data_IF_668936298886
#
_entry.id   IF_668936298886
#
_cell.length_a   1.000
_cell.length_b   1.000
_cell.length_c   1.000
_cell.angle_alpha   90.00
_cell.angle_beta   90.00
_cell.angle_gamma   90.00
#
_symmetry.space_group_name_H-M   'P 1'
#
loop_
_entity.id
_entity.type
_entity.pdbx_description
1 polymer ?
#
# COMPACT_ATOMS: atom_id res chain seq x y z
N UNK A 1 8.75 -3.74 25.10
CA UNK A 1 10.15 -3.21 25.32
C UNK A 1 10.83 -2.15 24.54
N UNK A 2 11.53 -0.96 24.44
CA UNK A 2 11.81 -0.12 23.75
C UNK A 2 13.01 -0.84 22.41
N UNK A 3 13.29 -0.69 21.61
CA UNK A 3 14.33 -0.98 20.59
C UNK A 3 15.35 -0.04 20.93
N UNK A 4 16.95 -1.00 20.44
CA UNK A 4 18.26 -0.18 21.27
C UNK A 4 18.73 0.00 19.78
N UNK A 5 19.47 1.03 19.15
CA UNK A 5 20.40 1.39 18.49
C UNK A 5 21.40 1.66 18.52
N UNK A 6 22.94 1.29 17.88
CA UNK A 6 24.01 2.13 18.06
C UNK A 6 24.35 2.80 17.13
N UNK A 7 24.57 3.79 17.53
CA UNK A 7 25.26 5.16 16.32
C UNK A 7 26.77 5.40 16.77
N UNK A 8 27.38 5.04 15.83
CA UNK A 8 29.25 5.11 15.84
C UNK A 8 28.90 4.08 17.48
N UNK A 9 29.67 4.79 18.05
CA UNK A 9 29.59 3.90 19.34
C UNK A 9 28.72 3.92 20.73
N UNK A 10 27.54 4.96 20.49
CA UNK A 10 26.57 5.00 21.50
C UNK A 10 25.45 4.22 21.29
N UNK A 11 25.23 3.56 22.33
CA UNK A 11 23.66 2.84 22.06
C UNK A 11 22.55 3.60 22.55
N UNK A 12 21.77 3.59 21.93
CA UNK A 12 20.36 4.44 22.53
C UNK A 12 19.19 3.76 22.32
N UNK A 13 17.80 3.85 23.09
CA UNK A 13 16.92 3.17 23.26
C UNK A 13 16.16 4.06 22.33
N UNK A 14 14.62 3.76 21.62
CA UNK A 14 14.00 4.02 20.69
C UNK A 14 13.20 5.76 21.45
N UNK A 15 12.62 5.17 22.75
CA UNK A 15 12.10 6.39 23.47
C UNK A 15 13.23 7.37 24.05
N UNK A 16 14.47 6.99 24.25
CA UNK A 16 15.50 7.97 24.29
C UNK A 16 15.41 9.57 23.87
N UNK A 17 15.36 10.68 24.47
CA UNK A 17 15.16 12.20 24.17
C UNK A 17 16.22 12.63 22.92
N UNK A 18 17.54 12.14 23.03
CA UNK A 18 18.45 11.94 22.16
C UNK A 18 18.47 11.08 20.88
N UNK A 19 17.31 10.22 20.87
CA UNK A 19 17.25 9.32 19.69
C UNK A 19 16.78 9.88 18.41
N UNK A 20 16.02 11.22 18.22
CA UNK A 20 15.51 11.64 17.05
C UNK A 20 16.98 12.72 16.75
N UNK A 21 17.28 13.33 17.41
CA UNK A 21 18.67 14.40 16.99
C UNK A 21 19.49 13.27 16.27
N UNK A 22 19.96 11.95 17.08
CA UNK A 22 20.98 10.77 16.17
C UNK A 22 20.38 10.49 14.99
N UNK A 23 19.31 9.99 14.53
CA UNK A 23 18.75 9.64 13.44
C UNK A 23 18.55 10.78 12.06
N UNK A 24 18.66 11.87 12.96
CA UNK A 24 19.17 13.07 11.81
C UNK A 24 20.23 13.06 11.44
N UNK A 25 21.33 13.44 12.29
CA UNK A 25 22.68 13.10 12.26
C UNK A 25 23.14 11.95 11.62
N UNK A 26 22.64 10.83 11.60
CA UNK A 26 22.85 9.46 10.72
C UNK A 26 22.64 10.07 9.36
N UNK A 27 21.21 10.28 9.39
CA UNK A 27 20.53 10.65 7.82
C UNK A 27 21.40 11.54 7.27
N UNK A 28 21.94 12.78 7.92
CA UNK A 28 22.86 13.89 6.93
C UNK A 28 24.21 13.94 6.62
N UNK A 29 25.08 12.89 7.88
CA UNK A 29 26.07 11.94 7.23
C UNK A 29 26.20 10.96 6.30
N UNK A 30 25.32 10.28 6.10
CA UNK A 30 24.64 9.14 5.90
C UNK A 30 25.15 7.94 6.24
N UNK A 31 25.28 7.97 7.33
CA UNK A 31 25.86 6.55 8.31
C UNK A 31 24.64 5.98 8.84
N UNK A 32 25.12 4.66 8.82
CA UNK A 32 24.02 3.36 8.93
C UNK A 32 24.17 2.82 10.37
N UNK A 33 23.04 3.07 11.45
CA UNK A 33 23.30 2.73 12.90
C UNK A 33 22.52 1.06 12.57
N UNK A 34 22.86 0.76 13.71
CA UNK A 34 23.10 -0.66 14.06
C UNK A 34 21.66 -1.09 14.96
N UNK A 35 20.69 -1.80 14.37
CA UNK A 35 19.78 -2.37 15.19
C UNK A 35 20.40 -3.41 15.96
N UNK A 36 20.09 -3.52 17.59
CA UNK A 36 21.12 -4.29 18.21
C UNK A 36 19.34 -5.02 19.06
N UNK A 37 18.52 -5.81 17.95
CA UNK A 37 17.51 -6.80 18.13
C UNK A 37 17.78 -8.29 18.76
N UNK A 38 19.07 -8.06 18.22
CA UNK A 38 19.39 -9.80 18.62
C UNK A 38 20.96 -9.62 19.42
N UNK A 39 20.68 -10.53 20.62
CA UNK A 39 21.94 -10.32 21.69
C UNK A 39 22.94 -11.16 21.03
N UNK A 40 24.46 -10.57 22.06
CA UNK A 40 26.14 -10.93 21.45
C UNK A 40 25.95 -10.84 19.40
N UNK A 41 25.11 -10.31 19.10
CA UNK A 41 25.40 -9.99 17.56
C UNK A 41 25.89 -8.42 17.27
N UNK A 42 26.86 -8.14 15.90
CA UNK A 42 27.15 -6.77 16.07
C UNK A 42 26.25 -5.83 15.48
N UNK A 43 25.14 -6.27 15.26
CA UNK A 43 23.86 -5.37 15.40
C UNK A 43 23.37 -5.33 13.51
N UNK A 44 22.16 -5.13 13.25
CA UNK A 44 21.98 -5.33 12.19
C UNK A 44 21.68 -3.99 10.73
N UNK A 45 22.40 -3.51 10.52
CA UNK A 45 22.51 -1.72 9.78
C UNK A 45 20.83 -1.78 9.09
N UNK A 46 20.72 -0.22 9.60
CA UNK A 46 19.20 0.31 9.54
C UNK A 46 19.88 1.83 8.95
N UNK A 47 18.69 2.40 7.63
CA UNK A 47 19.31 3.93 7.68
C UNK A 47 18.22 4.89 8.50
N UNK A 48 18.26 5.99 8.22
CA UNK A 48 17.95 7.24 8.54
C UNK A 48 16.84 7.87 7.80
N UNK A 49 15.75 7.82 7.56
CA UNK A 49 15.08 8.13 6.25
C UNK A 49 14.24 9.57 6.98
N UNK A 50 13.80 10.96 5.94
CA UNK A 50 13.29 12.28 6.62
C UNK A 50 12.15 11.94 6.07
N UNK A 51 10.62 11.99 6.74
CA UNK A 51 9.67 12.50 6.18
C UNK A 51 8.94 13.61 6.94
N UNK A 52 8.52 14.67 6.14
CA UNK A 52 8.44 15.76 6.44
C UNK A 52 9.52 16.46 7.60
N UNK A 53 9.15 17.07 8.75
CA UNK A 53 9.98 17.35 9.42
C UNK A 53 10.75 16.60 10.40
N UNK A 54 10.42 14.91 9.62
CA UNK A 54 10.46 13.92 11.18
C UNK A 54 11.29 13.06 10.30
N UNK A 55 12.37 12.26 11.61
CA UNK A 55 13.59 11.58 11.05
C UNK A 55 12.89 10.62 12.20
N UNK A 56 13.07 9.08 10.80
CA UNK A 56 12.46 7.37 11.91
C UNK A 56 13.97 6.38 11.14
N UNK A 57 14.00 5.85 11.74
CA UNK A 57 15.23 4.58 11.44
C UNK A 57 14.05 3.65 10.25
N UNK A 58 14.41 3.40 8.82
CA UNK A 58 14.16 2.31 8.07
C UNK A 58 14.93 0.90 8.20
N UNK A 59 14.69 -0.40 8.15
CA UNK A 59 15.46 -1.29 7.85
C UNK A 59 16.37 -1.39 6.54
N UNK A 60 17.13 -1.93 6.03
CA UNK A 60 17.97 -1.98 4.77
C UNK A 60 17.03 -2.84 4.39
N UNK A 61 16.92 -2.72 2.83
CA UNK A 61 16.31 -3.41 2.24
C UNK A 61 17.25 -5.13 1.85
N UNK A 62 16.00 -6.02 1.75
CA UNK A 62 16.33 -7.47 2.32
C UNK A 62 16.97 -7.68 3.69
N UNK A 63 16.78 -6.73 4.96
CA UNK A 63 17.27 -7.13 6.14
C UNK A 63 16.40 -7.84 7.02
N UNK A 64 15.03 -7.89 6.76
CA UNK A 64 13.54 -8.01 7.33
C UNK A 64 13.95 -9.38 8.46
N UNK A 65 14.45 -10.75 7.29
CA UNK A 65 14.66 -12.20 8.10
C UNK A 65 15.59 -11.96 9.01
N UNK A 66 16.52 -11.12 8.60
CA UNK A 66 18.15 -11.06 9.81
C UNK A 66 17.40 -10.37 11.10
N UNK A 67 16.52 -9.46 11.29
CA UNK A 67 15.94 -9.17 12.66
C UNK A 67 15.15 -10.18 13.42
N UNK A 68 15.20 -9.86 14.98
CA UNK A 68 14.34 -10.88 15.67
C UNK A 68 13.16 -10.88 15.07
N UNK A 69 12.36 -11.96 15.34
CA UNK A 69 10.87 -11.63 15.86
C UNK A 69 10.23 -10.37 16.37
N UNK A 70 10.46 -10.00 17.44
CA UNK A 70 9.79 -9.07 17.79
C UNK A 70 10.00 -7.63 17.52
N UNK A 71 11.02 -7.46 16.45
CA UNK A 71 11.78 -6.34 16.06
C UNK A 71 10.97 -5.90 15.07
N UNK A 72 10.86 -4.63 14.95
CA UNK A 72 10.26 -3.32 14.26
C UNK A 72 10.66 -3.36 12.86
N UNK A 73 11.52 -4.02 12.88
CA UNK A 73 12.58 -4.18 11.54
C UNK A 73 12.12 -5.51 10.84
N UNK A 74 11.70 -6.52 11.56
CA UNK A 74 11.28 -7.81 10.96
C UNK A 74 10.48 -7.61 9.84
N UNK A 75 10.79 -9.02 9.34
CA UNK A 75 9.72 -9.11 8.09
C UNK A 75 9.95 -10.96 7.82
N UNK A 76 9.20 -11.41 7.68
CA UNK A 76 9.64 -12.69 7.19
C UNK A 76 9.91 -13.08 5.89
N UNK A 77 10.64 -14.22 5.47
CA UNK A 77 11.18 -14.56 4.46
C UNK A 77 9.98 -14.16 3.27
N UNK A 78 11.13 -13.75 1.96
CA UNK A 78 10.33 -13.37 1.33
C UNK A 78 9.36 -14.55 0.49
N UNK A 79 10.08 -15.97 0.45
CA UNK A 79 9.53 -17.09 0.13
C UNK A 79 7.87 -17.32 1.04
N UNK A 80 8.14 -17.19 2.22
CA UNK A 80 6.44 -17.23 2.28
C UNK A 80 5.14 -16.24 2.38
N UNK A 81 5.73 -15.21 1.43
CA UNK A 81 4.97 -13.87 1.46
C UNK A 81 5.05 -14.06 -0.27
N UNK A 82 4.16 -13.07 -0.91
CA UNK A 82 4.25 -13.26 -2.45
C UNK A 82 5.32 -12.28 -3.04
N UNK A 83 5.93 -11.98 -2.26
CA UNK A 83 7.10 -11.04 -2.63
C UNK A 83 8.24 -11.72 -2.97
N UNK A 84 8.81 -13.04 -2.86
CA UNK A 84 9.73 -13.88 -3.57
C UNK A 84 10.11 -14.03 -4.57
N UNK A 85 8.56 -13.46 -5.75
CA UNK A 85 8.57 -13.76 -7.41
C UNK A 85 8.88 -12.40 -7.74
N UNK A 86 8.70 -10.91 -7.15
CA UNK A 86 8.43 -9.94 -7.10
C UNK A 86 10.33 -9.65 -7.33
N UNK A 87 10.70 -9.70 -5.35
CA UNK A 87 11.60 -8.85 -5.32
C UNK A 87 13.19 -9.26 -6.50
N UNK A 88 13.46 -8.19 -6.85
CA UNK A 88 14.92 -8.08 -8.20
C UNK A 88 14.17 -8.11 -9.30
N UNK A 89 12.76 -8.09 -9.85
CA UNK A 89 12.42 -8.44 -11.13
C UNK A 89 11.54 -7.51 -10.54
N UNK A 90 10.29 -7.34 -10.28
CA UNK A 90 9.54 -6.13 -10.41
C UNK A 90 8.92 -4.95 -9.50
N UNK A 91 9.92 -5.31 -8.48
CA UNK A 91 10.38 -4.47 -7.30
C UNK A 91 12.29 -4.73 -7.14
N UNK A 92 12.48 -3.20 -7.63
CA UNK A 92 14.42 -3.23 -7.12
C UNK A 92 15.05 -2.36 -6.34
N UNK A 93 15.55 -2.55 -5.23
CA UNK A 93 15.84 -1.78 -4.05
C UNK A 93 17.11 -1.15 -4.24
N UNK A 94 17.71 -0.22 -4.49
CA UNK A 94 19.10 0.53 -4.41
C UNK A 94 19.41 0.76 -2.95
N UNK A 95 19.79 -0.50 -2.63
CA UNK A 95 20.60 -0.06 -1.12
C UNK A 95 21.34 1.50 -1.46
N UNK A 96 22.00 1.62 -2.16
CA UNK A 96 22.90 3.41 -2.28
C UNK A 96 21.96 4.32 -1.74
N UNK A 97 20.99 4.48 -2.59
CA UNK A 97 19.87 5.93 -2.30
C UNK A 97 18.71 5.09 -1.56
N UNK A 98 18.96 3.81 -0.81
CA UNK A 98 17.31 3.71 -0.48
C UNK A 98 16.01 3.29 -1.08
N UNK A 99 15.69 3.89 -2.15
CA UNK A 99 14.89 3.88 -3.32
C UNK A 99 14.88 3.06 -3.81
N UNK A 100 13.23 2.37 -4.21
CA UNK A 100 13.04 1.23 -4.51
C UNK A 100 12.06 1.41 -6.21
N UNK A 101 12.88 0.54 -7.35
CA UNK A 101 11.90 1.20 -8.44
C UNK A 101 10.76 -0.09 -8.65
N UNK A 102 9.47 0.42 -8.66
CA UNK A 102 8.68 -0.53 -9.28
C UNK A 102 8.48 -0.49 -10.69
N UNK A 103 8.43 -1.45 -11.37
CA UNK A 103 7.71 -1.94 -12.62
C UNK A 103 6.34 -2.34 -12.63
N UNK A 104 5.65 -1.72 -13.16
CA UNK A 104 4.07 -1.64 -13.15
C UNK A 104 3.80 -2.39 -14.20
N UNK A 105 2.49 -3.22 -14.46
CA UNK A 105 2.18 -4.00 -15.71
C UNK A 105 1.05 -3.07 -15.95
N UNK A 106 1.17 -1.96 -15.56
CA UNK A 106 -0.44 -1.17 -15.98
C UNK A 106 0.75 0.39 -16.77
N UNK A 107 -0.40 1.20 -17.22
CA UNK A 107 0.12 2.39 -17.70
C UNK A 107 -0.31 3.37 -16.72
N UNK A 108 1.12 4.49 -16.29
CA UNK A 108 0.75 5.66 -15.63
C UNK A 108 0.63 6.85 -16.73
N UNK A 109 0.49 6.28 -17.60
CA UNK A 109 0.51 7.60 -18.73
C UNK A 109 -0.13 7.29 -19.82
N UNK A 110 -0.89 7.82 -20.77
CA UNK A 110 -1.59 7.70 -22.63
C UNK A 110 -0.65 7.52 -23.20
N UNK A 111 -0.68 6.47 -23.56
CA UNK A 111 0.22 6.42 -25.05
C UNK A 111 -0.66 6.98 -26.17
N UNK A 112 -0.16 6.89 -26.90
CA UNK A 112 -0.70 7.01 -28.46
C UNK A 112 -2.27 6.29 -28.71
N UNK A 113 -3.43 6.70 -29.03
CA UNK A 113 -4.05 5.17 -28.86
C UNK A 113 -4.08 4.13 -29.91
N UNK A 114 -3.63 3.71 -29.25
CA UNK A 114 -3.42 2.34 -29.85
C UNK A 114 -4.92 1.74 -30.00
N UNK A 115 -5.68 1.80 -30.95
CA UNK A 115 -7.40 0.66 -31.22
C UNK A 115 -6.60 -0.34 -30.35
N UNK A 116 -6.76 -1.10 -28.92
CA UNK A 116 -6.72 -1.92 -28.55
C UNK A 116 -7.61 -2.68 -29.59
N UNK A 117 -7.67 -3.35 -30.33
CA UNK A 117 -8.38 -4.56 -31.17
C UNK A 117 -8.76 -5.40 -29.69
N UNK A 118 -9.50 -5.21 -28.71
CA UNK A 118 -10.16 -5.94 -28.07
C UNK A 118 -10.21 -7.70 -28.73
N UNK A 119 -9.39 -8.40 -28.67
CA UNK A 119 -9.24 -9.63 -28.68
C UNK A 119 -10.37 -10.18 -27.99
N UNK A 120 -11.92 -10.34 -28.22
CA UNK A 120 -13.20 -10.96 -27.63
C UNK A 120 -13.00 -12.38 -27.70
N UNK A 121 -11.88 -12.62 -26.66
CA UNK A 121 -11.78 -14.34 -25.72
C UNK A 121 -10.59 -14.13 -25.17
N UNK A 122 -11.62 -14.03 -23.77
CA UNK A 122 -10.99 -14.61 -22.68
C UNK A 122 -11.21 -14.21 -20.70
N UNK A 123 -12.41 -15.09 -21.27
CA UNK A 123 -12.78 -15.62 -19.79
C UNK A 123 -11.97 -16.29 -19.37
N UNK A 124 -11.48 -15.48 -18.83
CA UNK A 124 -10.67 -16.14 -16.76
C UNK A 124 -9.68 -15.15 -16.59
N UNK A 125 -9.67 -14.62 -15.36
CA UNK A 125 -8.86 -13.39 -14.65
C UNK A 125 -7.20 -13.96 -14.41
N UNK A 126 -6.85 -15.37 -15.99
CA UNK A 126 -5.71 -15.63 -15.20
C UNK A 126 -4.10 -15.06 -16.18
N UNK A 127 -4.00 -13.74 -15.99
CA UNK A 127 -3.22 -13.35 -16.01
C UNK A 127 -2.28 -13.97 -15.24
N UNK A 128 -1.20 -14.97 -15.88
CA UNK A 128 -0.14 -15.21 -15.60
C UNK A 128 0.87 -14.19 -15.25
N UNK A 129 0.83 -13.66 -14.57
CA UNK A 129 1.94 -12.93 -13.89
C UNK A 129 3.65 -13.13 -14.05
N UNK A 130 4.42 -13.01 -14.93
CA UNK A 130 5.67 -13.35 -15.17
C UNK A 130 6.65 -13.50 -14.06
N UNK A 131 5.93 -12.37 -12.91
CA UNK A 131 7.03 -12.09 -11.69
C UNK A 131 7.65 -10.76 -12.36
N UNK A 132 7.86 -9.95 -13.28
CA UNK A 132 8.69 -9.65 -14.11
C UNK A 132 8.07 -7.65 -13.56
N UNK A 133 6.31 -7.40 -13.51
CA UNK A 133 6.27 -6.03 -13.29
C UNK A 133 5.00 -6.62 -12.31
N UNK A 134 4.64 -5.34 -11.41
CA UNK A 134 3.61 -5.27 -10.45
C UNK A 134 2.00 -4.97 -11.38
N UNK A 135 1.02 -5.98 -11.09
CA UNK A 135 -0.58 -5.93 -11.68
C UNK A 135 -0.78 -4.65 -10.57
N UNK A 136 -1.62 -4.05 -10.90
CA UNK A 136 -2.60 -3.01 -9.77
C UNK A 136 -3.19 -3.84 -8.73
N UNK A 137 -3.30 -4.47 -8.41
CA UNK A 137 -3.53 -5.74 -7.28
C UNK A 137 -2.15 -5.96 -6.62
N UNK A 138 -0.61 -6.36 -7.21
CA UNK A 138 0.01 -6.47 -6.78
C UNK A 138 0.47 -5.24 -5.66
N UNK A 139 0.99 -3.79 -6.97
CA UNK A 139 0.83 -2.78 -6.04
C UNK A 139 0.34 -2.22 -4.86
N UNK A 140 -1.29 -2.68 -4.53
CA UNK A 140 -1.84 -2.31 -3.58
C UNK A 140 -1.04 -3.27 -2.35
N UNK A 141 -1.45 -4.72 -2.63
CA UNK A 141 -0.79 -5.52 -1.59
C UNK A 141 0.71 -5.59 -1.19
N UNK A 142 1.74 -4.59 -2.01
CA UNK A 142 2.91 -4.26 -1.99
C UNK A 142 2.86 -2.86 -1.34
N UNK A 143 2.43 -2.03 -1.21
CA UNK A 143 1.93 -0.75 -0.68
C UNK A 143 1.47 -1.07 0.92
N UNK A 144 0.72 -2.05 0.84
CA UNK A 144 -0.18 -1.98 2.58
C UNK A 144 1.08 -3.09 3.35
N UNK A 145 1.74 -4.27 2.75
CA UNK A 145 2.78 -4.53 3.05
C UNK A 145 3.81 -3.93 3.91
N UNK A 146 4.28 -2.88 2.76
CA UNK A 146 5.53 -2.06 3.28
C UNK A 146 4.97 -1.09 4.38
N UNK A 147 3.61 -0.29 3.98
CA UNK A 147 2.81 -0.10 5.11
C UNK A 147 3.06 -0.36 6.63
N UNK A 148 3.57 -1.84 6.77
CA UNK A 148 3.22 -2.65 7.79
C UNK A 148 1.43 -2.94 8.44
N UNK A 149 0.87 -2.44 7.50
CA UNK A 149 -0.38 -2.82 7.50
C UNK A 149 -1.12 -4.11 7.48
N UNK A 150 -0.31 -5.11 7.46
CA UNK A 150 -0.19 -7.09 7.45
C UNK A 150 -0.03 -7.24 8.57
N UNK A 151 0.80 -6.17 9.36
CA UNK A 151 1.06 -6.48 10.97
C UNK A 151 0.13 -6.10 12.61
N UNK A 152 -0.43 -7.39 13.24
CA UNK A 152 -0.71 -7.14 14.24
C UNK A 152 -0.40 -7.64 15.58
N UNK A 153 -0.71 -6.78 16.45
CA UNK A 153 -0.49 -7.17 17.68
C UNK A 153 -1.27 -6.35 18.96
N UNK A 154 -1.72 -6.75 19.70
CA UNK A 154 -2.93 -6.50 21.32
C UNK A 154 -2.79 -4.93 21.09
N UNK A 155 -1.83 -4.21 21.60
CA UNK A 155 -1.59 -2.62 21.43
C UNK A 155 -1.82 -1.94 20.11
N UNK A 156 -2.73 -2.78 19.43
CA UNK A 156 -3.11 -2.25 18.04
C UNK A 156 -4.74 -1.69 18.41
N UNK A 157 -4.86 -2.80 18.69
CA UNK A 157 -7.00 -2.98 18.85
C UNK A 157 -7.43 -1.46 19.24
N UNK A 158 -8.31 -1.42 18.22
CA UNK A 158 -8.59 -0.20 18.25
C UNK A 158 -8.09 1.23 18.18
N UNK A 159 -6.64 1.16 17.39
CA UNK A 159 -5.99 2.30 17.29
C UNK A 159 -5.72 2.51 15.62
N UNK A 160 -6.35 1.68 14.83
CA UNK A 160 -6.34 1.83 13.70
C UNK A 160 -7.30 2.27 13.13
N UNK A 161 -7.09 3.67 12.35
CA UNK A 161 -8.45 4.33 11.44
C UNK A 161 -8.03 4.97 10.22
N UNK A 162 -8.49 5.10 9.31
CA UNK A 162 -8.53 6.16 7.98
C UNK A 162 -7.46 6.48 8.11
N UNK A 163 -7.35 7.53 9.12
CA UNK A 163 -6.11 8.51 9.10
C UNK A 163 -4.87 7.74 9.05
N UNK A 164 -4.59 6.99 10.49
CA UNK A 164 -3.44 5.92 10.30
C UNK A 164 -3.13 5.44 9.27
N UNK A 165 -3.96 4.31 8.36
CA UNK A 165 -3.93 4.13 7.68
C UNK A 165 -2.97 4.96 6.04
N UNK A 166 -4.06 5.90 5.68
CA UNK A 166 -3.92 6.92 5.06
C UNK A 166 -1.66 7.50 5.19
N UNK A 167 -1.61 7.40 6.69
CA UNK A 167 0.08 7.97 7.13
C UNK A 167 0.94 6.95 6.66
N UNK A 168 0.19 5.34 6.70
CA UNK A 168 1.85 4.64 6.80
C UNK A 168 1.61 4.38 5.31
N UNK A 169 0.37 4.37 4.65
CA UNK A 169 0.49 4.35 2.99
C UNK A 169 1.35 5.38 2.40
N UNK A 170 1.37 6.53 2.64
CA UNK A 170 1.91 7.92 2.18
C UNK A 170 3.34 7.64 2.98
N UNK A 171 3.86 7.24 3.84
CA UNK A 171 4.92 6.85 4.14
C UNK A 171 5.73 5.63 3.44
N UNK A 172 5.02 4.58 2.78
CA UNK A 172 5.13 3.34 2.42
C UNK A 172 5.97 3.96 0.67
N UNK A 173 4.75 4.82 0.00
CA UNK A 173 5.09 5.34 -0.81
C UNK A 173 6.43 6.23 -1.52
N UNK A 174 6.77 7.05 -0.53
CA UNK A 174 7.82 8.02 -0.26
C UNK A 174 9.28 7.53 -1.36
N UNK A 175 9.41 6.56 -0.95
CA UNK A 175 10.95 6.44 -1.69
C UNK A 175 11.00 5.34 -3.09
N UNK A 176 9.32 5.32 -3.40
CA UNK A 176 9.02 3.98 -4.44
C UNK A 176 9.01 4.98 -5.56
N UNK A 177 9.30 4.76 -6.95
CA UNK A 177 10.26 5.12 -8.22
C UNK A 177 9.70 4.31 -8.97
N UNK A 178 8.84 4.88 -10.19
CA UNK A 178 8.38 4.13 -11.09
C UNK A 178 8.39 4.75 -12.60
N UNK A 179 8.72 4.49 -13.31
CA UNK A 179 9.78 5.44 -14.84
C UNK A 179 10.03 6.38 -14.43
N UNK A 180 11.04 6.47 -14.01
CA UNK A 180 11.89 7.74 -13.16
C UNK A 180 10.83 8.94 -12.95
N UNK A 181 9.89 8.80 -12.02
CA UNK A 181 9.29 10.01 -11.23
C UNK A 181 8.91 8.98 -9.83
N UNK A 182 9.09 9.83 -8.67
CA UNK A 182 8.82 9.56 -7.31
C UNK A 182 7.12 9.07 -7.50
N UNK A 183 7.02 8.18 -7.05
CA UNK A 183 5.34 7.30 -6.77
C UNK A 183 4.56 8.22 -6.07
N UNK A 184 4.92 8.76 -5.42
CA UNK A 184 4.12 9.80 -4.46
C UNK A 184 3.82 11.17 -5.11
N UNK A 185 4.33 11.59 -6.18
CA UNK A 185 3.79 12.52 -6.80
C UNK A 185 2.31 12.32 -7.65
N UNK A 186 2.04 10.72 -7.98
CA UNK A 186 1.06 10.31 -9.08
C UNK A 186 -0.10 9.87 -8.01
N UNK A 187 -0.08 9.41 -6.20
CA UNK A 187 -0.36 9.15 -5.96
C UNK A 187 -1.48 9.56 -5.08
N UNK A 188 -2.74 9.91 -5.26
CA UNK A 188 -3.55 10.60 -4.04
C UNK A 188 -4.45 9.15 -2.78
N UNK A 189 -4.42 9.75 -1.47
CA UNK A 189 -5.20 9.07 -0.96
C UNK A 189 -6.05 10.15 0.05
N UNK A 190 -7.40 10.07 0.19
CA UNK A 190 -7.96 11.27 0.49
C UNK A 190 -7.39 11.02 2.38
N UNK A 191 -7.66 12.71 2.73
CA UNK A 191 -7.82 12.65 3.84
C UNK A 191 -8.61 12.22 4.33
N UNK A 192 -8.82 12.21 5.76
CA UNK A 192 -10.03 11.76 6.48
C UNK A 192 -10.87 13.66 6.49
N UNK A 193 -12.20 12.90 6.40
CA UNK A 193 -12.77 14.16 5.71
C UNK A 193 -13.43 15.04 7.02
N UNK A 194 -13.13 16.20 6.98
CA UNK A 194 -13.91 16.92 8.07
C UNK A 194 -14.72 18.56 7.34
N UNK A 195 -15.74 18.58 7.59
CA UNK A 195 -16.61 19.62 7.24
C UNK A 195 -16.14 20.97 6.97
N UNK A 196 -15.67 21.12 8.50
CA UNK A 196 -14.71 22.70 8.29
C UNK A 196 -13.61 23.01 7.60
N UNK A 197 -12.93 22.18 6.99
CA UNK A 197 -12.09 21.72 6.09
C UNK A 197 -12.30 21.22 4.67
N UNK A 198 -13.17 21.67 4.30
CA UNK A 198 -13.63 20.99 2.99
C UNK A 198 -12.85 21.51 2.02
N UNK A 199 -12.59 23.05 1.82
CA UNK A 199 -12.00 23.95 1.02
C UNK A 199 -10.67 23.56 0.52
N UNK A 200 -10.04 23.54 1.90
CA UNK A 200 -8.96 23.28 2.11
C UNK A 200 -8.51 21.51 1.73
N UNK A 201 -8.96 21.08 2.13
CA UNK A 201 -9.00 18.90 1.41
C UNK A 201 -9.42 19.59 -0.01
N UNK A 202 -10.47 20.50 -0.78
CA UNK A 202 -10.23 20.29 -1.90
C UNK A 202 -9.19 20.99 -2.36
N UNK A 203 -8.54 21.99 -2.68
CA UNK A 203 -7.20 22.41 -2.82
C UNK A 203 -6.45 21.59 -2.85
N UNK A 204 -5.86 21.08 -1.39
CA UNK A 204 -4.84 20.20 -1.66
C UNK A 204 -5.31 19.13 -3.00
N UNK A 205 -6.22 18.09 -3.05
CA UNK A 205 -6.69 17.29 -3.89
C UNK A 205 -6.11 17.86 -5.56
N UNK A 206 -6.74 19.07 -5.53
CA UNK A 206 -6.54 19.58 -7.10
C UNK A 206 -5.29 19.83 -7.68
N UNK A 207 -4.12 20.51 -6.05
CA UNK A 207 -2.83 20.15 -6.70
C UNK A 207 -2.41 18.98 -6.37
N UNK A 208 -2.56 17.69 -6.10
CA UNK A 208 -2.08 16.45 -6.57
C UNK A 208 -2.35 16.04 -7.79
N UNK A 209 -3.81 16.16 -8.14
CA UNK A 209 -5.07 15.41 -9.38
C UNK A 209 -4.77 16.81 -10.34
N UNK A 210 -3.94 17.95 -10.89
CA UNK A 210 -3.75 18.54 -11.84
C UNK A 210 -2.66 17.66 -12.26
N UNK A 211 -2.01 16.95 -11.77
CA UNK A 211 -1.11 16.30 -12.42
C UNK A 211 -1.72 15.29 -13.93
N UNK A 212 -2.87 15.25 -13.09
CA UNK A 212 -3.56 13.97 -14.10
C UNK A 212 -4.68 14.49 -15.24
N UNK A 213 -4.75 15.34 -15.75
CA UNK A 213 -5.15 16.37 -16.67
C UNK A 213 -4.93 15.52 -18.07
N UNK A 214 -5.92 16.03 -18.50
CA UNK A 214 -5.87 15.40 -19.80
C UNK A 214 -4.35 15.55 -21.08
N UNK A 215 -4.22 17.15 -20.44
CA UNK A 215 -2.89 17.61 -21.18
C UNK A 215 -1.84 17.28 -21.33
N UNK A 216 -1.57 16.82 -19.88
CA UNK A 216 -0.39 16.45 -19.51
C UNK A 216 -0.25 14.66 -19.77
N UNK A 217 -0.96 13.83 -20.07
CA UNK A 217 -0.87 12.52 -20.95
C UNK A 217 -0.68 11.65 -19.40
N UNK A 218 -0.24 12.09 -18.32
CA UNK A 218 -0.43 11.60 -17.42
C UNK A 218 -1.27 10.67 -16.46
N UNK A 219 -1.49 9.62 -15.77
CA UNK A 219 -2.94 9.24 -15.17
C UNK A 219 -2.27 9.60 -13.68
N UNK A 220 -3.25 10.02 -12.82
CA UNK A 220 -2.77 9.86 -11.36
C UNK A 220 -3.66 8.29 -10.59
N UNK A 221 -3.43 8.39 -9.52
CA UNK A 221 -3.30 6.64 -8.71
C UNK A 221 -4.18 7.67 -7.43
N UNK A 222 -5.37 6.42 -7.09
CA UNK A 222 -6.19 6.69 -6.16
C UNK A 222 -6.04 5.87 -5.23
N UNK A 223 -5.37 5.82 -4.11
CA UNK A 223 -6.21 4.19 -2.89
C UNK A 223 -7.17 5.18 -1.75
N UNK A 224 -8.41 4.27 -1.42
CA UNK A 224 -9.18 4.94 -0.82
C UNK A 224 -10.38 4.00 -0.48
N UNK A 225 -11.29 3.97 0.23
CA UNK A 225 -11.89 3.46 1.20
C UNK A 225 -13.32 3.64 0.51
N UNK A 226 -14.13 2.19 -0.23
CA UNK A 226 -15.30 2.60 -0.73
C UNK A 226 -16.39 3.05 0.02
N UNK A 227 -17.39 3.39 -0.40
CA UNK A 227 -18.83 3.88 0.30
C UNK A 227 -19.40 2.72 -0.53
N UNK A 228 -20.09 3.26 -1.72
CA UNK A 228 -20.92 2.39 -2.34
C UNK A 228 -20.65 2.36 -3.70
N UNK A 229 -21.01 1.44 -4.84
CA UNK A 229 -21.29 1.86 -5.82
C UNK A 229 -22.47 2.31 -6.46
N UNK A 230 -22.67 3.24 -7.05
CA UNK A 230 -23.90 4.13 -7.14
C UNK A 230 -24.14 3.81 -9.18
N UNK A 231 -25.20 3.87 -9.84
CA UNK A 231 -25.56 3.72 -10.85
C UNK A 231 -26.00 4.70 -11.22
N UNK A 232 -25.89 5.61 -12.01
CA UNK A 232 -26.68 6.76 -12.24
C UNK A 232 -26.80 7.26 -13.80
N UNK A 233 -27.69 8.29 -14.27
CA UNK A 233 -27.90 7.96 -16.17
C UNK A 233 -26.07 8.35 -16.69
N UNK A 234 -25.38 9.17 -16.34
CA UNK A 234 -24.21 9.18 -16.88
C UNK A 234 -22.95 7.73 -16.87
N UNK A 235 -23.74 6.68 -15.79
CA UNK A 235 -22.78 5.22 -15.71
C UNK A 235 -22.33 4.98 -14.77
N UNK A 236 -21.88 4.20 -14.06
CA UNK A 236 -21.55 3.52 -12.99
C UNK A 236 -20.22 4.32 -12.00
N UNK A 237 -20.44 4.98 -11.20
CA UNK A 237 -19.38 5.75 -9.75
C UNK A 237 -19.12 4.85 -8.62
N UNK A 238 -17.94 5.01 -8.61
CA UNK A 238 -17.41 4.48 -7.23
C UNK A 238 -17.49 5.14 -6.06
N UNK A 239 -18.12 5.93 -5.37
CA UNK A 239 -18.01 6.67 -3.88
C UNK A 239 -17.34 6.48 -2.69
N UNK A 240 -16.50 7.25 -2.78
CA UNK A 240 -15.18 6.97 -1.54
C UNK A 240 -15.68 7.77 -0.66
N UNK A 241 -15.62 7.12 0.65
CA UNK A 241 -16.18 7.47 1.81
C UNK A 241 -15.67 8.69 2.51
N UNK A 242 -14.14 9.14 2.41
CA UNK A 242 -13.73 10.23 2.70
C UNK A 242 -14.04 11.61 1.66
N UNK A 243 -14.68 11.63 0.23
CA UNK A 243 -14.42 12.39 -0.95
C UNK A 243 -16.14 12.38 -1.45
N UNK A 244 -16.95 12.91 -0.41
CA UNK A 244 -18.33 13.12 -0.71
C UNK A 244 -18.68 14.00 -1.96
N UNK A 245 -17.60 14.70 -2.47
CA UNK A 245 -18.09 15.80 -3.37
C UNK A 245 -17.25 15.19 -4.70
N UNK A 246 -16.03 14.09 -4.72
CA UNK A 246 -15.39 13.31 -5.85
C UNK A 246 -15.74 12.16 -6.23
N UNK A 247 -16.64 11.89 -6.99
CA UNK A 247 -17.19 10.11 -7.12
C UNK A 247 -15.71 9.70 -8.49
N UNK A 248 -15.25 8.65 -8.26
CA UNK A 248 -14.68 7.47 -9.35
C UNK A 248 -15.73 6.97 -10.90
N UNK A 249 -15.78 7.54 -11.75
CA UNK A 249 -16.51 7.47 -12.84
C UNK A 249 -15.84 6.04 -13.75
N UNK A 250 -16.88 5.01 -13.56
CA UNK A 250 -16.86 3.62 -14.35
C UNK A 250 -17.31 3.84 -15.58
N UNK A 251 -16.54 3.75 -17.13
CA UNK A 251 -17.24 3.12 -17.88
C UNK A 251 -17.86 2.11 -17.92
N UNK A 252 -18.75 1.62 -18.75
CA UNK A 252 -19.54 0.40 -19.10
C UNK A 252 -18.98 -0.57 -19.32
N UNK A 253 -17.36 -0.64 -19.58
CA UNK A 253 -16.71 -1.90 -19.93
C UNK A 253 -16.33 -1.84 -18.60
N UNK A 254 -15.71 -1.25 -17.30
CA UNK A 254 -15.16 -1.17 -16.42
C UNK A 254 -16.53 -1.43 -15.12
N UNK A 255 -17.63 -1.27 -15.66
CA UNK A 255 -18.57 -1.56 -14.33
C UNK A 255 -18.90 -2.76 -14.92
N UNK A 256 -19.31 -3.14 -16.09
CA UNK A 256 -19.24 -5.09 -16.02
C UNK A 256 -18.08 -6.06 -15.64
N UNK A 257 -17.21 -5.22 -15.33
CA UNK A 257 -16.16 -6.10 -14.83
C UNK A 257 -15.96 -5.88 -13.91
N UNK A 258 -15.97 -5.11 -13.05
CA UNK A 258 -16.57 -4.91 -11.62
C UNK A 258 -17.10 -6.25 -11.47
N UNK A 259 -18.11 -6.15 -11.41
CA UNK A 259 -19.42 -7.00 -11.15
C UNK A 259 -19.18 -8.32 -11.44
N UNK A 260 -18.68 -8.71 -12.08
CA UNK A 260 -17.68 -10.61 -12.38
C UNK A 260 -16.87 -10.60 -12.01
N UNK A 261 -15.54 -9.67 -11.61
CA UNK A 261 -14.26 -10.04 -10.96
C UNK A 261 -14.39 -9.86 -9.69
N UNK A 262 -15.24 -8.67 -8.87
CA UNK A 262 -15.03 -8.54 -7.73
C UNK A 262 -16.30 -8.52 -7.14
N UNK A 263 -16.88 -9.68 -7.77
CA UNK A 263 -18.01 -9.90 -6.85
C UNK A 263 -18.19 -10.46 -5.27
N UNK A 264 -17.03 -10.83 -5.35
CA UNK A 264 -16.94 -11.84 -4.00
C UNK A 264 -16.10 -11.11 -2.71
N UNK A 265 -15.42 -10.03 -3.56
CA UNK A 265 -14.70 -9.27 -2.21
C UNK A 265 -15.66 -8.30 -2.01
N UNK A 266 -16.74 -7.71 -2.81
CA UNK A 266 -17.95 -7.36 -2.45
C UNK A 266 -18.67 -7.43 -1.63
N UNK A 267 -19.23 -8.70 -1.78
CA UNK A 267 -20.26 -9.57 -1.20
C UNK A 267 -19.31 -10.03 0.63
N UNK A 268 -18.38 -10.55 0.10
CA UNK A 268 -17.08 -10.41 1.19
C UNK A 268 -17.25 -9.44 2.65
N UNK A 269 -17.11 -8.09 2.04
CA UNK A 269 -17.03 -6.72 3.09
C UNK A 269 -18.96 -6.72 3.15
N UNK A 270 -20.04 -7.23 2.12
CA UNK A 270 -21.13 -6.77 2.71
C UNK A 270 -22.02 -7.54 3.86
N UNK A 271 -21.48 -8.75 3.91
CA UNK A 271 -21.44 -10.01 4.79
C UNK A 271 -20.83 -9.58 6.00
N UNK A 272 -19.93 -9.10 5.95
CA UNK A 272 -19.04 -9.19 7.85
C UNK A 272 -19.25 -7.55 8.17
N UNK A 273 -19.79 -7.48 9.21
CA UNK A 273 -19.95 -6.23 9.75
C UNK A 273 -18.72 -5.31 10.39
N UNK A 274 -18.37 -4.15 10.04
CA UNK A 274 -16.92 -3.36 10.46
C UNK A 274 -15.79 -4.22 9.68
N UNK A 275 -15.84 -4.64 8.49
CA UNK A 275 -15.24 -4.80 7.37
C UNK A 275 -15.38 -3.01 6.43
N UNK A 276 -14.13 -3.11 5.65
CA UNK A 276 -13.71 -1.97 4.64
C UNK A 276 -13.78 -2.33 3.59
N UNK A 277 -13.89 -1.99 2.65
CA UNK A 277 -13.42 -2.33 0.79
C UNK A 277 -12.28 -1.31 0.88
N UNK A 278 -11.27 -1.44 -0.45
CA UNK A 278 -10.45 -0.36 -0.24
C UNK A 278 -10.33 -0.76 -2.05
N UNK A 279 -10.29 0.49 -2.60
CA UNK A 279 -10.47 0.58 -3.58
C UNK A 279 -8.73 1.18 -3.72
N UNK A 280 -8.13 0.77 -5.13
CA UNK A 280 -6.85 0.99 -5.90
C UNK A 280 -7.06 1.16 -7.72
N UNK A 281 -7.39 2.52 -7.85
CA UNK A 281 -7.38 2.69 -9.20
C UNK A 281 -6.54 3.39 -10.01
N UNK A 282 -5.78 3.63 -11.04
CA UNK A 282 -5.94 4.20 -12.09
C UNK A 282 -6.81 5.63 -12.59
N UNK A 283 -6.59 7.13 -12.81
CA UNK A 283 -7.74 7.85 -13.19
C UNK A 283 -7.07 9.16 -14.24
N UNK A 284 -7.83 9.26 -15.34
CA UNK A 284 -7.59 10.70 -15.49
C UNK A 284 -8.75 11.57 -15.05
N UNK A 285 -8.14 12.64 -15.34
CA UNK A 285 -8.96 13.95 -15.29
C UNK A 285 -9.60 14.25 -16.45
N UNK A 286 -11.18 14.72 -16.72
CA UNK A 286 -11.98 14.99 -17.54
C UNK A 286 -11.91 16.51 -17.61
N UNK A 287 -12.37 17.48 -18.59
CA UNK A 287 -12.08 18.69 -19.20
C UNK A 287 -12.82 19.21 -17.75
N UNK A 288 -13.70 18.43 -17.76
CA UNK A 288 -15.12 19.15 -16.70
C UNK A 288 -14.88 19.07 -14.82
N UNK A 289 -13.61 18.29 -14.88
CA UNK A 289 -12.81 17.99 -13.64
C UNK A 289 -13.38 16.97 -12.47
N UNK A 290 -13.52 15.67 -13.73
CA UNK A 290 -14.13 14.60 -12.94
C UNK A 290 -13.03 13.29 -13.35
N UNK A 291 -12.75 12.47 -12.09
CA UNK A 291 -11.67 11.73 -12.52
C UNK A 291 -12.63 10.39 -13.14
N UNK A 292 -12.02 9.50 -14.05
CA UNK A 292 -12.57 8.98 -15.07
C UNK A 292 -11.09 7.59 -14.37
N UNK A 293 -12.07 6.24 -14.09
CA UNK A 293 -11.01 5.45 -13.55
C UNK A 293 -10.38 4.55 -15.20
N UNK A 294 -9.48 4.26 -15.34
CA UNK A 294 -8.82 3.02 -16.53
C UNK A 294 -8.78 2.14 -16.27
N UNK A 295 -8.14 2.11 -14.79
CA UNK A 295 -7.66 0.44 -13.94
C UNK A 295 -8.05 0.57 -12.47
N UNK A 296 -8.29 -0.26 -12.11
CA UNK A 296 -8.82 -0.74 -10.90
C UNK A 296 -8.61 -2.12 -10.57
N UNK A 297 -7.85 -1.96 -8.79
CA UNK A 297 -9.00 -3.22 -8.35
C UNK A 297 -9.16 -3.30 -6.84
N UNK A 298 -9.96 -3.99 -5.98
CA UNK A 298 -10.48 -4.12 -4.68
C UNK A 298 -9.64 -5.39 -4.18
N UNK A 299 -9.76 -4.29 -2.44
CA UNK A 299 -8.97 -5.40 -1.34
C UNK A 299 -10.06 -5.16 -0.22
N UNK A 300 -10.47 -6.12 0.42
CA UNK A 300 -11.21 -6.54 1.60
C UNK A 300 -10.40 -6.20 2.91
N UNK A 301 -10.61 -5.60 3.87
CA UNK A 301 -9.92 -5.51 5.00
C UNK A 301 -10.94 -5.87 5.82
N UNK A 302 -10.39 -5.98 7.33
CA UNK A 302 -11.20 -6.19 8.46
C UNK A 302 -11.55 -5.13 9.01
N UNK A 303 -11.88 -5.12 10.28
CA UNK A 303 -12.23 -3.81 11.26
C UNK A 303 -10.81 -3.61 12.29
N UNK A 304 -9.95 -4.26 11.74
CA UNK A 304 -8.44 -4.03 12.10
C UNK A 304 -7.35 -3.13 10.78
N UNK A 305 -8.00 -3.42 9.57
CA UNK A 305 -7.43 -2.91 8.95
C UNK A 305 -6.32 -4.04 7.99
N UNK A 306 -6.27 -4.78 8.07
CA UNK A 306 -5.89 -6.07 8.02
C UNK A 306 -6.81 -6.80 6.67
N UNK A 307 -5.89 -7.09 5.66
CA UNK A 307 -6.49 -7.91 4.16
C UNK A 307 -6.70 -9.66 4.14
N UNK A 308 -8.10 -9.82 3.76
CA UNK A 308 -8.23 -10.88 3.63
C UNK A 308 -8.86 -11.31 2.62
N UNK A 309 -9.12 -12.48 1.97
CA UNK A 309 -9.27 -13.05 0.77
C UNK A 309 -10.80 -14.09 0.97
N UNK A 310 -10.65 -14.87 1.63
CA UNK A 310 -12.30 -15.56 2.08
C UNK A 310 -12.86 -15.00 3.19
N UNK A 311 -13.56 -15.81 3.92
CA UNK A 311 -14.19 -16.15 5.07
C UNK A 311 -13.40 -16.87 5.97
N UNK A 312 -12.93 -17.77 5.36
CA UNK A 312 -11.91 -18.51 6.18
C UNK A 312 -10.76 -17.73 6.80
N UNK A 313 -10.22 -16.53 6.05
CA UNK A 313 -9.33 -16.17 6.55
C UNK A 313 -9.34 -15.14 7.32
N UNK A 314 -10.80 -14.38 7.08
CA UNK A 314 -11.42 -13.23 8.33
C UNK A 314 -11.23 -14.09 9.65
N UNK A 315 -12.29 -15.54 9.37
CA UNK A 315 -11.84 -16.58 10.50
C UNK A 315 -10.72 -16.49 11.57
N UNK A 316 -9.82 -16.76 11.13
CA UNK A 316 -8.45 -17.29 11.21
C UNK A 316 -7.98 -15.82 11.79
N UNK A 317 -8.06 -14.58 11.09
CA UNK A 317 -7.45 -13.39 11.30
C UNK A 317 -8.40 -12.76 12.95
N UNK A 318 -9.53 -13.65 13.04
CA UNK A 318 -10.76 -13.02 14.09
C UNK A 318 -9.73 -13.99 15.42
N UNK A 319 -9.18 -15.24 14.95
CA UNK A 319 -9.44 -15.88 15.93
C UNK A 319 -8.12 -15.67 16.80
N UNK A 320 -6.66 -15.08 15.72
CA UNK A 320 -5.69 -14.90 15.67
C UNK A 320 -5.48 -13.51 16.82
N UNK A 321 -6.73 -12.66 16.19
CA UNK A 321 -6.76 -11.32 17.41
C UNK A 321 -7.46 -11.85 18.97
N UNK A 322 -8.25 -12.23 18.84
CA UNK A 322 -9.02 -12.72 20.26
C UNK A 322 -8.22 -13.47 21.18
N UNK A 323 -7.27 -14.14 20.55
CA UNK A 323 -6.39 -14.62 21.36
C UNK A 323 -5.33 -14.12 22.02
N UNK A 324 -5.44 -13.05 21.72
CA UNK A 324 -3.87 -11.58 21.76
C UNK A 324 -2.42 -12.11 20.71
N UNK A 325 -2.34 -13.14 19.77
CA UNK A 325 -1.39 -13.13 19.04
C UNK A 325 -0.87 -12.08 18.31
N UNK A 326 0.91 -11.80 17.83
CA UNK A 326 1.27 -11.06 17.36
C UNK A 326 1.60 -11.96 16.43
N UNK A 327 0.84 -11.21 15.11
CA UNK A 327 1.25 -11.71 13.86
C UNK A 327 1.27 -11.11 12.36
N UNK A 328 1.99 -11.51 11.31
CA UNK A 328 1.91 -11.01 10.00
C UNK A 328 1.24 -11.90 9.03
N UNK A 329 0.13 -10.91 8.46
CA UNK A 329 -0.81 -11.45 7.04
C UNK A 329 0.49 -11.86 6.32
N UNK A 330 0.17 -12.53 5.28
CA UNK A 330 0.79 -12.89 4.03
C UNK A 330 -0.29 -12.56 2.85
N UNK A 331 0.19 -12.01 1.99
CA UNK A 331 -0.32 -11.11 1.40
C UNK A 331 0.04 -12.29 -0.07
N UNK A 332 -1.03 -12.16 -1.05
CA UNK A 332 -0.90 -12.88 -2.52
C UNK A 332 -0.19 -12.20 -3.63
N UNK A 333 0.19 -10.75 -3.54
CA UNK A 333 1.01 -10.07 -4.35
C UNK A 333 0.23 -10.34 -5.94
N UNK A 334 1.06 -10.41 -6.53
CA UNK A 334 0.71 -11.07 -7.89
C UNK A 334 0.31 -12.48 -8.18
N UNK A 335 0.48 -13.42 -7.21
CA UNK A 335 0.28 -14.46 -7.04
C UNK A 335 -1.34 -15.16 -7.58
N UNK A 336 -1.43 -15.82 -8.40
CA UNK A 336 -2.97 -16.46 -8.64
C UNK A 336 -3.58 -17.40 -7.33
N UNK A 337 -4.80 -17.25 -7.04
CA UNK A 337 -5.63 -17.26 -5.71
C UNK A 337 -4.94 -18.84 -5.09
N UNK A 338 -5.07 -19.38 -5.92
CA UNK A 338 -4.55 -21.17 -5.80
C UNK A 338 -3.01 -21.06 -5.28
N UNK A 339 -1.95 -20.24 -5.32
CA UNK A 339 -0.75 -20.28 -4.81
C UNK A 339 -0.09 -20.35 -3.40
N UNK A 340 0.28 -21.48 -2.87
CA UNK A 340 0.17 -21.76 -1.72
C UNK A 340 0.80 -20.16 -1.06
N UNK A 341 0.75 -19.50 -0.05
CA UNK A 341 1.35 -18.72 0.82
C UNK A 341 0.74 -19.05 2.14
N UNK A 342 1.72 -18.03 3.02
CA UNK A 342 1.10 -18.29 4.12
C UNK A 342 0.32 -17.12 4.96
N UNK A 343 -0.96 -18.13 4.94
CA UNK A 343 -1.86 -16.88 5.45
C UNK A 343 -1.83 -16.16 6.49
N UNK A 344 -1.25 -16.75 7.66
CA UNK A 344 -0.65 -15.77 8.74
C UNK A 344 0.83 -16.31 9.07
N UNK A 345 1.78 -15.75 9.98
CA UNK A 345 2.81 -16.12 10.38
C UNK A 345 2.83 -15.16 11.60
N UNK A 346 2.99 -16.34 13.11
CA UNK A 346 2.85 -15.94 14.33
C UNK A 346 4.36 -15.93 14.61
#
# INVERSE_FOLDING_TARGET
MSQRYRFAVEILASDDPKFLSCVAAAHSRRIRPLCMCLPGREGIEVYGARRFEKYHLKRMPNSGPSHAPGCDHYEPHDDLTGLGQLRGQAIIDDEATGETLLKLAFPMSRGPARLAMATANETKPSVKSDGTKLSIRGLLHYLWNEAQLTHWHPKMRGKRGWGVVRNELLRAAEQKITKGKHFSEMLYIPEPFQAAKKYEIARRRREITARAQQHTKQLGMIIGEVKSFDVSINGERAVIKHLPDWNLFLNNMLARRLRSNFEREIELVAQNMGSHLIICATFEMSRADYPHVCELTLMPVNEHWIPYESSEDLALLSQCTEEERHFIKGMSMNLAHDSPIAAVIL
#
